data_IF_765311320993
#
_entry.id   IF_765311320993
#
_cell.length_a   1.000
_cell.length_b   1.000
_cell.length_c   1.000
_cell.angle_alpha   90.00
_cell.angle_beta   90.00
_cell.angle_gamma   90.00
#
_symmetry.space_group_name_H-M   'P 1'
#
loop_
_entity.id
_entity.type
_entity.pdbx_description
1 polymer ?
#
# COMPACT_ATOMS: atom_id res chain seq x y z
N UNK A 1 -20.48 20.32 -10.10
CA UNK A 1 -21.05 18.57 -9.25
C UNK A 1 -20.21 17.66 -9.53
N UNK A 2 -19.50 16.83 -10.45
CA UNK A 2 -18.71 16.27 -11.05
C UNK A 2 -17.07 16.38 -9.99
N UNK A 3 -17.07 17.69 -10.12
CA UNK A 3 -15.67 18.26 -9.77
C UNK A 3 -15.64 18.17 -8.12
N UNK A 4 -16.99 18.38 -7.41
CA UNK A 4 -17.31 18.67 -6.12
C UNK A 4 -17.31 17.90 -5.50
N UNK A 5 -17.72 16.26 -6.06
CA UNK A 5 -18.19 14.93 -5.34
C UNK A 5 -16.41 14.27 -5.27
N UNK A 6 -15.47 14.58 -6.55
CA UNK A 6 -14.53 14.04 -6.65
C UNK A 6 -13.21 14.63 -5.24
N UNK A 7 -13.65 16.14 -5.14
CA UNK A 7 -12.73 16.93 -4.27
C UNK A 7 -13.41 16.43 -2.74
N UNK A 8 -14.74 16.35 -2.20
CA UNK A 8 -14.91 15.66 -1.20
C UNK A 8 -14.55 14.35 -1.07
N UNK A 9 -14.25 13.80 -2.15
CA UNK A 9 -13.71 12.36 -1.53
C UNK A 9 -12.69 12.32 -0.98
N UNK A 10 -11.92 12.79 -2.55
CA UNK A 10 -10.29 12.96 -1.91
C UNK A 10 -10.14 13.14 -0.63
N UNK A 11 -10.51 14.57 -0.02
CA UNK A 11 -10.25 15.07 1.10
C UNK A 11 -11.08 14.12 2.56
N UNK A 12 -11.62 13.06 2.54
CA UNK A 12 -12.57 11.78 3.06
C UNK A 12 -11.35 11.44 3.03
N UNK A 13 -10.68 10.70 2.20
CA UNK A 13 -9.56 9.54 2.14
C UNK A 13 -8.42 10.45 2.66
N UNK A 14 -8.00 11.52 2.42
CA UNK A 14 -6.69 12.25 3.42
C UNK A 14 -6.85 12.25 4.84
N UNK A 15 -8.28 12.75 4.99
CA UNK A 15 -8.49 12.94 6.45
C UNK A 15 -8.67 11.24 7.49
N UNK A 16 -9.11 10.30 6.36
CA UNK A 16 -8.96 9.41 6.72
C UNK A 16 -7.77 8.25 7.48
N UNK A 17 -6.85 8.60 6.36
CA UNK A 17 -5.59 8.57 6.38
C UNK A 17 -4.61 8.64 7.60
N UNK A 18 -5.17 10.13 7.76
CA UNK A 18 -4.32 10.85 8.77
C UNK A 18 -5.00 10.72 10.42
N UNK A 19 -6.42 10.20 10.18
CA UNK A 19 -7.02 9.72 11.46
C UNK A 19 -6.50 8.38 11.87
N UNK A 20 -6.80 6.94 10.86
CA UNK A 20 -5.73 5.47 10.89
C UNK A 20 -4.76 5.63 11.30
N UNK A 21 -3.50 6.55 10.77
CA UNK A 21 -2.08 6.05 11.23
C UNK A 21 -2.32 7.01 12.78
N UNK A 22 -2.92 7.85 13.33
CA UNK A 22 -2.70 8.11 14.48
C UNK A 22 -3.41 7.58 15.40
N UNK A 23 -5.04 7.09 15.19
CA UNK A 23 -5.66 6.24 16.13
C UNK A 23 -5.74 4.90 15.92
N UNK A 24 -5.73 4.57 14.91
CA UNK A 24 -5.40 2.77 14.24
C UNK A 24 -7.37 2.77 14.66
N UNK A 25 -6.74 1.09 14.81
CA UNK A 25 -8.40 0.52 14.35
C UNK A 25 -9.44 1.81 15.78
N UNK A 26 -9.05 2.76 16.78
CA UNK A 26 -9.98 3.45 16.91
C UNK A 26 -10.17 4.30 16.66
N UNK A 27 -9.63 4.97 15.43
CA UNK A 27 -10.27 6.09 14.50
C UNK A 27 -11.94 6.25 14.35
N UNK A 28 -12.69 7.46 15.12
CA UNK A 28 -13.83 7.88 14.56
C UNK A 28 -14.35 8.42 13.49
N UNK A 29 -15.37 7.76 13.05
CA UNK A 29 -15.64 8.41 10.96
C UNK A 29 -16.08 9.74 11.22
N UNK A 30 -16.90 10.06 12.83
CA UNK A 30 -17.14 11.46 13.20
C UNK A 30 -15.54 12.31 12.64
N UNK A 31 -14.73 11.84 13.44
CA UNK A 31 -13.61 12.56 13.57
C UNK A 31 -12.85 12.58 11.96
N UNK A 32 -13.31 11.32 11.05
CA UNK A 32 -12.50 11.94 9.82
C UNK A 32 -13.63 12.85 8.99
N UNK A 33 -15.03 12.81 8.97
CA UNK A 33 -15.83 14.04 8.81
C UNK A 33 -15.09 15.09 9.06
N UNK A 34 -15.08 15.20 10.17
CA UNK A 34 -14.83 16.72 10.85
C UNK A 34 -13.42 17.06 10.07
N UNK A 35 -12.45 16.54 10.40
CA UNK A 35 -11.11 16.73 9.92
C UNK A 35 -11.41 16.61 8.31
N UNK A 36 -11.92 15.96 7.58
CA UNK A 36 -12.23 16.23 6.38
C UNK A 36 -12.85 17.55 5.96
N UNK A 37 -13.57 18.52 7.03
CA UNK A 37 -14.39 19.51 7.18
C UNK A 37 -15.67 19.53 6.11
N UNK A 38 -15.99 18.19 6.20
CA UNK A 38 -17.75 18.13 5.66
C UNK A 38 -18.91 17.36 6.58
N UNK A 39 -19.87 17.40 6.14
CA UNK A 39 -21.01 16.56 7.39
C UNK A 39 -20.78 14.98 7.14
N UNK A 40 -21.30 14.89 7.96
CA UNK A 40 -21.03 12.91 8.28
C UNK A 40 -22.17 12.00 7.63
N UNK A 41 -23.33 13.02 7.30
CA UNK A 41 -24.07 12.20 6.26
C UNK A 41 -23.52 12.57 5.04
N UNK A 42 -22.55 13.57 4.28
CA UNK A 42 -21.90 13.30 3.08
C UNK A 42 -21.08 12.41 3.08
N UNK A 43 -20.08 11.94 4.34
CA UNK A 43 -19.39 10.72 4.72
C UNK A 43 -20.15 9.44 4.24
N UNK A 44 -21.05 9.12 5.06
CA UNK A 44 -22.16 8.17 4.66
C UNK A 44 -22.48 7.98 3.43
N UNK A 45 -23.13 9.05 2.27
CA UNK A 45 -22.99 8.89 0.95
C UNK A 45 -21.93 8.64 0.00
N UNK A 46 -21.05 8.59 0.70
CA UNK A 46 -19.23 8.44 -0.16
C UNK A 46 -19.49 6.82 0.51
N UNK A 47 -19.30 6.35 1.60
CA UNK A 47 -19.10 5.43 2.35
C UNK A 47 -20.44 4.62 3.19
N UNK A 48 -20.66 4.33 2.80
CA UNK A 48 -22.16 3.97 3.97
C UNK A 48 -21.71 3.19 4.97
N UNK A 49 -20.29 2.32 4.93
CA UNK A 49 -20.06 1.84 6.23
C UNK A 49 -18.37 1.98 6.13
N UNK A 50 -18.06 1.72 7.29
CA UNK A 50 -16.77 1.85 7.52
C UNK A 50 -15.65 1.14 6.56
N UNK A 51 -16.21 -0.02 6.52
CA UNK A 51 -15.68 -1.08 5.58
C UNK A 51 -15.31 -0.14 3.96
N UNK A 52 -16.23 0.36 3.61
CA UNK A 52 -16.57 0.91 2.18
C UNK A 52 -15.46 1.93 2.54
N UNK A 53 -15.25 2.86 3.31
CA UNK A 53 -13.73 3.53 3.75
C UNK A 53 -12.93 3.04 3.54
N UNK A 54 -12.36 1.77 4.47
CA UNK A 54 -11.17 1.75 4.03
C UNK A 54 -11.04 0.94 2.77
N UNK A 55 -11.83 -0.07 2.23
CA UNK A 55 -11.36 -0.72 0.76
C UNK A 55 -11.06 0.68 -0.10
N UNK A 56 -12.11 1.73 -0.44
CA UNK A 56 -11.44 3.36 -0.47
C UNK A 56 -10.19 3.86 -0.43
N UNK A 57 -9.57 3.29 1.09
CA UNK A 57 -8.76 4.05 1.14
C UNK A 57 -7.48 3.11 0.80
N UNK A 58 -7.82 1.35 0.52
CA UNK A 58 -6.52 0.94 -0.16
C UNK A 58 -6.49 0.52 -1.54
N UNK A 59 -7.71 1.06 -2.02
CA UNK A 59 -7.52 1.40 -3.51
C UNK A 59 -6.87 2.98 -3.87
N UNK A 60 -7.13 3.31 -2.94
CA UNK A 60 -6.65 5.13 -3.65
C UNK A 60 -5.13 5.05 -3.31
N UNK A 61 -4.81 3.59 -2.10
CA UNK A 61 -3.09 3.53 -1.41
C UNK A 61 -2.32 2.78 -3.00
N UNK A 62 -3.47 1.62 -3.83
CA UNK A 62 -2.73 0.97 -4.67
C UNK A 62 -2.40 1.86 -6.50
N UNK A 63 -3.81 2.43 -5.99
CA UNK A 63 -3.29 3.26 -7.40
C UNK A 63 -2.28 4.46 -6.86
N UNK A 64 -1.87 4.98 -6.01
CA UNK A 64 -0.95 5.54 -5.90
C UNK A 64 0.42 5.07 -5.80
N UNK A 65 0.68 3.56 -5.45
CA UNK A 65 1.61 2.96 -5.46
C UNK A 65 1.81 2.58 -7.24
N UNK A 66 0.76 2.66 -8.32
CA UNK A 66 0.83 1.80 -9.54
C UNK A 66 1.40 3.25 -10.22
N UNK A 67 1.12 4.28 -9.97
CA UNK A 67 1.57 5.70 -10.40
C UNK A 67 2.98 5.55 -9.83
N UNK A 68 3.03 5.64 -8.64
CA UNK A 68 4.94 5.97 -8.44
C UNK A 68 5.88 5.01 -9.00
N UNK A 69 4.96 3.67 -9.11
CA UNK A 69 6.30 2.00 -9.89
C UNK A 69 6.28 2.58 -11.45
N UNK A 70 5.00 3.59 -11.96
CA UNK A 70 5.61 3.38 -13.60
C UNK A 70 6.48 4.93 -13.36
N UNK A 71 6.56 6.12 -12.99
CA UNK A 71 7.39 7.10 -12.74
C UNK A 71 9.03 6.23 -12.44
N UNK A 72 9.09 5.44 -11.49
CA UNK A 72 10.05 4.89 -11.05
C UNK A 72 10.58 4.25 -11.78
N UNK A 73 10.06 3.19 -13.11
CA UNK A 73 10.30 2.84 -14.23
C UNK A 73 11.58 3.14 -15.30
N UNK A 74 11.94 4.33 -15.11
CA UNK A 74 12.32 5.48 -16.25
C UNK A 74 13.88 5.39 -15.25
N UNK A 75 13.84 5.24 -13.78
CA UNK A 75 15.08 5.44 -13.33
C UNK A 75 16.52 4.78 -13.89
N UNK A 76 17.54 5.67 -14.07
CA UNK A 76 18.82 5.34 -14.22
C UNK A 76 19.29 4.13 -13.21
N UNK A 77 18.94 3.99 -12.19
CA UNK A 77 19.27 3.11 -10.82
C UNK A 77 18.38 1.81 -10.71
N UNK A 78 18.02 0.91 -11.70
CA UNK A 78 16.36 0.10 -11.31
C UNK A 78 16.29 -0.48 -9.45
N UNK A 79 17.65 -1.08 -9.20
CA UNK A 79 17.58 -1.15 -8.03
C UNK A 79 17.27 -0.88 -6.53
N UNK A 80 17.91 0.44 -6.53
CA UNK A 80 17.41 1.75 -5.96
C UNK A 80 15.88 2.36 -6.21
N UNK A 81 15.10 2.18 -7.54
CA UNK A 81 13.66 2.39 -7.57
C UNK A 81 12.95 1.71 -7.04
N UNK A 82 13.34 0.04 -7.32
CA UNK A 82 12.44 -1.22 -6.86
C UNK A 82 12.74 -0.98 -5.28
N UNK A 83 13.59 -0.50 -4.42
CA UNK A 83 13.99 -1.04 -3.22
C UNK A 83 12.96 0.44 -2.62
N UNK A 84 13.22 2.07 -2.97
CA UNK A 84 12.23 3.12 -2.71
C UNK A 84 10.57 2.70 -3.06
N UNK A 85 10.51 2.14 -3.97
CA UNK A 85 9.12 1.50 -4.60
C UNK A 85 8.62 0.91 -3.42
N UNK A 86 9.26 -0.34 -2.62
CA UNK A 86 9.11 -1.43 -1.59
C UNK A 86 8.75 -0.39 -0.24
N UNK A 87 9.81 0.47 -0.34
CA UNK A 87 9.27 1.32 1.32
C UNK A 87 8.25 1.85 0.86
N UNK A 88 7.53 2.44 0.13
CA UNK A 88 6.56 3.20 -0.15
C UNK A 88 5.08 2.31 0.26
N UNK A 89 5.64 0.90 -0.26
CA UNK A 89 4.43 0.07 -0.25
C UNK A 89 4.15 -0.51 1.33
N UNK A 90 5.68 -0.31 1.96
CA UNK A 90 4.75 -0.78 3.58
C UNK A 90 4.70 0.02 4.59
N UNK A 91 4.97 1.45 4.11
CA UNK A 91 4.16 3.14 4.50
C UNK A 91 2.93 2.97 4.11
N UNK A 92 2.53 2.94 3.12
CA UNK A 92 1.18 2.80 2.87
C UNK A 92 0.15 1.99 3.29
N UNK A 93 1.08 0.99 3.25
CA UNK A 93 0.07 -0.38 3.85
C UNK A 93 -0.16 -0.54 5.19
N UNK A 94 1.06 -0.21 6.37
CA UNK A 94 1.41 0.06 7.75
C UNK A 94 -0.36 0.86 7.97
N UNK A 95 -0.75 2.23 7.26
CA UNK A 95 -1.98 3.02 7.83
C UNK A 95 -3.04 2.07 7.98
N UNK A 96 -3.05 1.20 7.08
CA UNK A 96 -4.61 0.10 7.74
C UNK A 96 -4.18 -0.73 9.20
N UNK A 97 -3.66 -0.22 9.92
CA UNK A 97 -3.43 -1.20 11.02
C UNK A 97 -4.32 -1.42 11.74
N UNK A 98 -4.05 -2.42 12.31
CA UNK A 98 -5.41 -3.61 13.14
C UNK A 98 -6.42 -3.72 12.21
N UNK A 99 -6.57 -3.88 11.08
CA UNK A 99 -7.38 -4.28 9.94
C UNK A 99 -6.54 -5.12 8.75
N UNK A 100 -5.37 -5.57 9.15
CA UNK A 100 -4.37 -6.59 8.31
C UNK A 100 -5.57 -7.71 7.83
N UNK A 101 -6.39 -8.38 8.93
CA UNK A 101 -7.01 -9.37 8.39
C UNK A 101 -8.41 -9.31 7.63
N UNK A 102 -8.97 -7.67 7.18
CA UNK A 102 -9.60 -7.67 6.18
C UNK A 102 -8.67 -7.27 4.97
N UNK A 103 -7.80 -6.58 5.16
CA UNK A 103 -6.58 -6.36 4.04
C UNK A 103 -6.31 -8.03 3.21
N UNK A 104 -5.90 -8.78 4.01
CA UNK A 104 -5.98 -10.08 3.55
C UNK A 104 -6.78 -11.08 2.72
N UNK A 105 -7.97 -10.40 3.77
CA UNK A 105 -8.90 -11.48 3.61
C UNK A 105 -9.41 -11.14 2.04
N UNK A 106 -9.37 -9.23 1.70
CA UNK A 106 -9.51 -8.81 0.41
C UNK A 106 -8.76 -9.65 -0.69
N UNK A 107 -7.38 -9.98 -0.25
CA UNK A 107 -6.52 -10.80 -1.33
C UNK A 107 -6.97 -12.26 -1.42
N UNK A 108 -7.59 -12.70 -1.09
CA UNK A 108 -8.13 -13.96 -0.93
C UNK A 108 -8.83 -14.69 -2.12
N UNK A 109 -8.45 -15.07 -2.76
CA UNK A 109 -8.92 -15.55 -4.18
C UNK A 109 -10.48 -15.67 -5.19
N UNK A 110 -11.17 -15.99 -3.73
CA UNK A 110 -12.88 -16.21 -4.32
C UNK A 110 -13.47 -15.53 -4.30
N UNK A 111 -13.03 -13.88 -4.27
CA UNK A 111 -14.11 -12.93 -5.40
C UNK A 111 -13.25 -12.50 -6.42
N UNK A 112 -14.45 -12.45 -7.27
CA UNK A 112 -14.12 -11.96 -8.51
C UNK A 112 -13.40 -10.60 -8.61
N UNK A 113 -12.17 -10.66 -9.06
CA UNK A 113 -10.97 -9.55 -8.68
C UNK A 113 -11.85 -8.46 -7.94
N UNK A 114 -11.68 -8.17 -6.65
CA UNK A 114 -12.32 -7.22 -6.25
C UNK A 114 -11.64 -5.52 -6.21
N UNK A 115 -11.02 -5.68 -6.44
CA UNK A 115 -10.04 -4.19 -6.92
C UNK A 115 -9.17 -3.89 -8.05
N UNK A 116 -9.15 -3.54 -9.14
CA UNK A 116 -8.51 -2.70 -10.57
C UNK A 116 -7.23 -2.08 -9.98
N UNK A 117 -7.80 -1.41 -8.76
CA UNK A 117 -6.49 -0.41 -8.15
C UNK A 117 -4.97 -1.49 -7.85
N UNK A 118 -5.30 -3.12 -7.15
CA UNK A 118 -4.51 -3.89 -6.55
C UNK A 118 -3.97 -4.29 -8.06
N UNK A 119 -4.50 -4.68 -8.83
CA UNK A 119 -3.70 -5.11 -10.28
C UNK A 119 -3.15 -4.34 -10.84
N UNK A 120 -3.71 -3.05 -10.71
CA UNK A 120 -2.60 -1.98 -11.60
C UNK A 120 -1.35 -1.85 -10.82
N UNK A 121 -0.98 -2.03 -9.56
CA UNK A 121 -0.44 -1.43 -8.45
C UNK A 121 0.09 -2.78 -9.01
N UNK A 122 -0.05 -4.18 -8.98
CA UNK A 122 0.68 -5.37 -8.97
C UNK A 122 1.63 -5.43 -10.68
N UNK A 123 0.96 -5.17 -11.62
CA UNK A 123 1.36 -5.23 -13.12
C UNK A 123 2.74 -3.67 -12.92
N UNK A 124 2.08 -2.41 -12.55
CA UNK A 124 3.39 -1.59 -12.57
C UNK A 124 4.58 -1.87 -11.88
N UNK A 125 4.14 -2.38 -10.49
CA UNK A 125 5.44 -2.61 -9.56
C UNK A 125 5.82 -3.86 -10.22
N UNK A 126 5.31 -5.26 -10.77
CA UNK A 126 6.23 -6.05 -11.32
C UNK A 126 6.87 -5.54 -12.44
N UNK A 127 6.38 -4.64 -13.76
CA UNK A 127 7.40 -3.93 -14.57
C UNK A 127 8.61 -3.38 -14.02
N UNK A 128 8.28 -2.82 -12.88
CA UNK A 128 10.00 -2.48 -12.17
C UNK A 128 10.65 -3.44 -11.31
N UNK A 129 9.90 -4.39 -10.72
CA UNK A 129 10.86 -5.95 -10.23
C UNK A 129 11.42 -6.30 -11.53
N UNK A 130 10.68 -6.78 -12.65
CA UNK A 130 11.85 -7.09 -13.97
C UNK A 130 12.83 -6.47 -14.43
N UNK A 131 12.50 -5.18 -14.41
CA UNK A 131 13.75 -4.21 -14.71
C UNK A 131 15.06 -4.29 -13.78
N UNK A 132 14.74 -3.92 -12.25
CA UNK A 132 15.66 -4.16 -11.63
C UNK A 132 16.09 -5.63 -11.93
N UNK A 133 15.27 -7.06 -12.33
CA UNK A 133 15.98 -8.01 -12.62
C UNK A 133 16.98 -8.25 -14.00
N UNK A 134 16.27 -7.36 -15.12
CA UNK A 134 17.17 -7.04 -16.02
C UNK A 134 18.84 -6.47 -15.99
N UNK A 135 18.58 -5.76 -15.02
CA UNK A 135 20.15 -4.75 -14.38
C UNK A 135 21.12 -5.88 -13.61
N UNK A 136 20.67 -6.67 -12.93
CA UNK A 136 20.95 -7.60 -12.17
C UNK A 136 20.87 -7.40 -10.79
N UNK A 137 19.94 -6.72 -10.28
CA UNK A 137 20.00 -5.81 -8.97
C UNK A 137 19.40 -6.84 -8.19
N UNK A 138 18.15 -7.49 -8.66
CA UNK A 138 17.56 -8.88 -7.96
C UNK A 138 17.78 -9.96 -8.96
N UNK A 139 17.62 -11.35 -8.17
CA UNK A 139 18.68 -12.19 -8.41
C UNK A 139 17.05 -12.89 -9.95
N UNK A 140 17.11 -13.74 -10.97
CA UNK A 140 16.01 -13.94 -11.43
C UNK A 140 14.96 -15.01 -11.34
N UNK A 141 15.57 -15.70 -10.16
CA UNK A 141 14.64 -16.57 -9.86
C UNK A 141 14.03 -16.30 -8.90
N UNK A 142 13.88 -15.34 -8.23
CA UNK A 142 13.28 -14.62 -7.18
C UNK A 142 11.74 -14.05 -8.01
N UNK A 143 10.72 -14.55 -7.58
CA UNK A 143 8.99 -14.08 -7.82
C UNK A 143 8.72 -12.87 -7.39
N UNK A 144 8.09 -11.71 -8.01
CA UNK A 144 7.23 -10.68 -7.76
C UNK A 144 6.63 -10.72 -6.54
N UNK A 145 5.67 -11.58 -6.61
CA UNK A 145 5.09 -12.21 -5.98
C UNK A 145 5.68 -12.28 -4.24
N UNK A 146 6.53 -13.00 -4.10
CA UNK A 146 7.04 -13.40 -2.95
C UNK A 146 8.23 -12.12 -2.56
N UNK A 147 7.88 -11.25 -3.22
CA UNK A 147 8.81 -10.09 -2.74
C UNK A 147 7.21 -9.28 -2.02
N UNK A 148 6.37 -9.26 -2.91
CA UNK A 148 4.72 -8.51 -2.18
C UNK A 148 4.86 -9.00 -1.20
N UNK A 149 4.83 -10.79 -0.92
CA UNK A 149 4.23 -11.04 0.48
C UNK A 149 5.41 -10.58 1.52
N UNK A 150 6.50 -10.90 0.96
CA UNK A 150 7.67 -10.39 2.27
C UNK A 150 7.16 -8.70 2.85
N UNK A 151 7.57 -7.99 1.94
CA UNK A 151 7.27 -6.35 2.38
C UNK A 151 5.74 -6.40 2.80
N UNK A 152 4.56 -7.10 2.13
CA UNK A 152 3.22 -7.09 3.71
C UNK A 152 3.70 -7.83 4.42
N UNK A 153 4.32 -8.85 5.01
CA UNK A 153 4.62 -9.64 6.31
C UNK A 153 5.62 -8.50 7.15
N UNK A 154 5.99 -7.66 6.32
CA UNK A 154 7.39 -6.29 7.07
C UNK A 154 5.93 -5.34 7.54
N UNK A 155 5.23 -4.73 6.51
CA UNK A 155 4.26 -3.57 7.41
C UNK A 155 3.14 -4.63 8.06
N UNK A 156 2.77 -5.75 8.15
CA UNK A 156 2.06 -6.05 9.33
C UNK A 156 2.88 -6.18 10.37
N UNK A 157 4.60 -6.84 10.35
CA UNK A 157 4.91 -6.69 11.77
C UNK A 157 5.19 -5.46 12.54
N UNK A 158 5.67 -4.75 11.82
CA UNK A 158 6.24 -3.14 11.78
C UNK A 158 5.11 -2.18 12.12
N UNK A 159 3.83 -2.73 12.29
CA UNK A 159 2.44 -1.48 12.22
C UNK A 159 2.72 -1.23 13.74
N UNK A 160 3.19 -1.54 14.16
CA UNK A 160 3.74 -0.67 15.71
C UNK A 160 4.86 -0.31 16.12
N UNK A 161 5.67 -0.68 15.72
CA UNK A 161 7.16 -0.13 15.48
C UNK A 161 7.52 0.16 13.77
N UNK A 162 7.49 1.36 13.69
CA UNK A 162 7.36 1.95 11.91
C UNK A 162 8.67 2.14 11.60
N UNK A 163 9.60 2.58 12.38
CA UNK A 163 11.14 2.45 12.63
C UNK A 163 12.30 1.08 12.41
N UNK A 164 11.49 0.01 12.66
CA UNK A 164 11.85 -1.34 12.24
C UNK A 164 11.51 -1.60 10.89
N UNK A 165 10.77 -0.68 9.95
CA UNK A 165 10.76 -1.21 8.46
C UNK A 165 11.79 -1.26 7.68
N UNK A 166 11.90 -0.15 7.67
CA UNK A 166 13.14 0.51 7.28
C UNK A 166 14.04 -0.71 7.27
N UNK A 167 14.44 -1.22 8.77
CA UNK A 167 15.44 -2.18 9.07
C UNK A 167 15.50 -3.89 8.40
N UNK A 168 14.10 -4.01 8.57
CA UNK A 168 13.60 -5.39 8.02
C UNK A 168 13.37 -5.28 6.67
N UNK A 169 13.54 -4.74 6.00
CA UNK A 169 13.41 -4.42 4.14
C UNK A 169 14.60 -4.74 4.03
N UNK A 170 15.91 -3.45 4.16
CA UNK A 170 17.40 -3.88 4.59
C UNK A 170 17.97 -5.12 4.89
N UNK A 171 17.63 -5.70 5.42
CA UNK A 171 17.87 -6.57 5.90
C UNK A 171 17.67 -7.60 4.74
N UNK A 172 16.07 -7.91 4.51
CA UNK A 172 15.93 -8.95 3.27
C UNK A 172 16.00 -8.52 2.11
N UNK A 173 16.76 -7.34 2.02
CA UNK A 173 17.26 -6.74 0.39
C UNK A 173 18.68 -7.45 0.15
N UNK A 174 19.65 -7.36 1.52
CA UNK A 174 20.65 -7.86 1.92
C UNK A 174 21.15 -9.54 2.08
N UNK A 175 19.79 -10.18 2.51
CA UNK A 175 19.96 -11.15 2.70
C UNK A 175 20.53 -11.67 4.12
N UNK A 176 20.12 -12.62 4.90
CA UNK A 176 20.18 -12.83 6.45
C UNK A 176 22.09 -13.67 6.50
N UNK A 177 21.77 -14.56 5.84
CA UNK A 177 23.11 -15.99 5.09
C UNK A 177 23.64 -15.17 4.24
N UNK A 178 24.96 -15.02 4.19
CA UNK A 178 25.65 -14.09 3.08
C UNK A 178 26.08 -15.75 2.33
N UNK A 179 25.71 -15.59 0.68
CA UNK A 179 26.01 -16.97 0.04
C UNK A 179 25.93 -18.47 0.01
N UNK A 180 24.98 -18.83 0.24
CA UNK A 180 24.76 -20.30 0.10
C UNK A 180 23.84 -20.69 -1.03
N UNK A 181 24.30 -20.10 -2.37
CA UNK A 181 23.61 -20.02 -3.94
C UNK A 181 24.70 -21.28 -3.84
N UNK A 182 23.84 -22.81 -3.64
CA UNK A 182 24.72 -24.23 -4.47
C UNK A 182 24.33 -24.37 -5.77
#
# INVERSE_FOLDING_TARGET
>A
MRSDVRRNRARLLAAAREMFERDGAGASLEGVARLAGVGIGTLYRHFPTRQDLLEAMLADAFEALAADARERRVSPVPGEALAEWLRAFIERTTAFRGMAAAALMSLREDRADPFPACRAMREAGEALFVRAQEAGDVPADVAFADALRLVGAIATVTEREPEAADRLLALAAAGLIPGKTG
#
